data_IF_894403976056
#
_entry.id   IF_894403976056
#
_cell.length_a   1.000
_cell.length_b   1.000
_cell.length_c   1.000
_cell.angle_alpha   90.00
_cell.angle_beta   90.00
_cell.angle_gamma   90.00
#
_symmetry.space_group_name_H-M   'P 1'
#
loop_
_entity.id
_entity.type
_entity.pdbx_description
1 polymer ?
#
# COMPACT_ATOMS: atom_id res chain seq x y z
N UNK A 1 -26.13 -11.11 -7.00
CA UNK A 1 -24.93 -11.83 -6.16
C UNK A 1 -23.64 -11.58 -7.61
N UNK A 2 -22.72 -11.27 -7.02
CA UNK A 2 -21.69 -10.58 -7.70
C UNK A 2 -21.23 -12.32 -7.59
N UNK A 3 -19.71 -13.01 -8.74
CA UNK A 3 -19.28 -13.79 -8.62
C UNK A 3 -17.85 -13.47 -8.30
N UNK A 4 -17.48 -14.21 -7.21
CA UNK A 4 -15.76 -14.94 -6.65
C UNK A 4 -15.10 -15.39 -6.53
N UNK A 5 -14.10 -15.20 -7.30
CA UNK A 5 -13.33 -16.23 -7.95
C UNK A 5 -11.91 -16.03 -6.80
N UNK A 6 -12.03 -16.98 -5.94
CA UNK A 6 -10.83 -17.22 -5.29
C UNK A 6 -9.76 -17.63 -5.89
N UNK A 7 -8.37 -17.62 -5.56
CA UNK A 7 -7.22 -18.24 -5.80
C UNK A 7 -6.72 -18.14 -7.24
N UNK A 8 -7.59 -16.94 -8.19
CA UNK A 8 -7.42 -16.50 -9.57
C UNK A 8 -6.22 -15.47 -9.35
N UNK A 9 -5.27 -15.50 -9.67
CA UNK A 9 -4.03 -14.54 -10.21
C UNK A 9 -4.46 -14.27 -11.56
N UNK A 10 -4.55 -12.77 -12.09
CA UNK A 10 -4.22 -12.09 -13.13
C UNK A 10 -2.73 -12.13 -13.68
N UNK A 11 -2.74 -13.00 -14.73
CA UNK A 11 -1.21 -13.01 -15.26
C UNK A 11 -1.35 -11.89 -16.46
N UNK A 12 -2.09 -11.39 -17.36
CA UNK A 12 -2.41 -11.18 -19.04
C UNK A 12 -3.55 -10.15 -18.77
N UNK A 13 -3.42 -9.17 -20.06
CA UNK A 13 -5.06 -8.35 -20.49
C UNK A 13 -4.90 -8.18 -21.61
N UNK A 14 -5.69 -8.75 -22.50
CA UNK A 14 -6.13 -8.05 -23.73
C UNK A 14 -6.87 -6.62 -23.81
N UNK A 15 -6.46 -5.99 -24.64
CA UNK A 15 -6.41 -4.66 -25.02
C UNK A 15 -7.14 -4.92 -26.26
N UNK A 16 -8.11 -3.88 -27.08
CA UNK A 16 -8.30 -3.44 -27.87
C UNK A 16 -7.81 -1.61 -28.02
N UNK A 17 -7.24 -1.37 -29.01
CA UNK A 17 -6.45 0.19 -28.97
C UNK A 17 -6.03 0.09 -27.58
N UNK A 18 -6.38 1.35 -26.98
CA UNK A 18 -6.26 1.80 -25.32
C UNK A 18 -7.09 0.85 -24.65
N UNK A 19 -7.97 0.07 -24.42
CA UNK A 19 -9.27 -0.02 -23.95
C UNK A 19 -8.91 -1.41 -23.91
N UNK A 20 -8.83 -2.17 -22.13
CA UNK A 20 -9.07 -3.63 -21.74
C UNK A 20 -9.87 -4.16 -22.24
N UNK A 21 -9.99 -5.28 -23.07
CA UNK A 21 -10.86 -5.81 -23.54
C UNK A 21 -11.52 -7.39 -23.08
N UNK A 22 -10.43 -8.01 -21.97
CA UNK A 22 -10.46 -8.73 -21.12
C UNK A 22 -8.98 -9.26 -19.92
N UNK A 23 -9.49 -9.82 -18.80
CA UNK A 23 -8.11 -9.86 -18.32
C UNK A 23 -8.15 -11.56 -18.43
N UNK A 24 -6.70 -12.16 -18.44
CA UNK A 24 -6.40 -13.08 -18.30
C UNK A 24 -6.01 -13.43 -16.94
N UNK A 25 -6.61 -14.96 -15.81
CA UNK A 25 -6.23 -15.07 -14.43
C UNK A 25 -5.82 -16.37 -14.53
N UNK A 26 -4.95 -17.10 -13.75
CA UNK A 26 -4.59 -18.19 -13.58
C UNK A 26 -4.95 -18.98 -12.33
N UNK A 27 -5.38 -19.43 -12.02
CA UNK A 27 -6.33 -20.50 -10.64
C UNK A 27 -4.77 -21.38 -10.47
N UNK A 28 -4.44 -20.50 -9.00
CA UNK A 28 -2.95 -20.97 -8.44
C UNK A 28 -3.01 -22.60 -8.08
N UNK A 29 -4.28 -23.10 -7.68
CA UNK A 29 -5.15 -24.52 -7.60
C UNK A 29 -4.56 -25.26 -8.73
N UNK A 30 -4.93 -25.49 -9.39
CA UNK A 30 -5.24 -26.15 -11.00
C UNK A 30 -4.61 -25.56 -12.00
N UNK A 31 -3.90 -24.81 -11.77
CA UNK A 31 -3.20 -24.01 -13.35
C UNK A 31 -3.85 -23.63 -14.00
N UNK A 32 -5.62 -23.78 -14.12
CA UNK A 32 -6.03 -23.53 -15.51
C UNK A 32 -6.17 -21.80 -15.57
N UNK A 33 -6.38 -21.79 -17.07
CA UNK A 33 -6.40 -20.18 -16.99
C UNK A 33 -7.78 -20.22 -17.39
N UNK A 34 -8.75 -18.78 -17.10
CA UNK A 34 -9.61 -18.35 -17.26
C UNK A 34 -9.72 -16.61 -17.87
N UNK A 35 -10.94 -16.29 -19.00
CA UNK A 35 -10.65 -14.88 -19.51
C UNK A 35 -11.99 -14.43 -18.54
N UNK A 36 -11.87 -13.21 -18.44
CA UNK A 36 -12.77 -12.21 -17.78
C UNK A 36 -12.90 -11.32 -18.84
N UNK A 37 -13.94 -11.02 -19.73
CA UNK A 37 -14.44 -9.49 -20.13
C UNK A 37 -15.63 -8.51 -19.93
N UNK A 38 -15.39 -7.57 -19.93
CA UNK A 38 -16.55 -6.74 -18.83
C UNK A 38 -15.95 -5.56 -20.21
N UNK A 39 -17.10 -4.12 -19.80
CA UNK A 39 -16.87 -2.93 -20.29
C UNK A 39 -15.89 -2.40 -19.25
N UNK A 40 -15.85 -2.26 -18.15
CA UNK A 40 -14.84 -1.74 -17.14
C UNK A 40 -13.99 -2.91 -16.49
N UNK A 41 -13.15 -2.31 -15.61
CA UNK A 41 -11.95 -2.73 -15.11
C UNK A 41 -12.13 -1.88 -13.74
N UNK A 42 -11.16 -2.51 -12.45
CA UNK A 42 -10.62 -2.24 -11.63
C UNK A 42 -9.34 -2.66 -11.14
N UNK A 43 -8.23 -1.46 -10.89
CA UNK A 43 -6.80 -2.06 -10.44
C UNK A 43 -7.39 -2.42 -8.64
N UNK A 44 -7.62 -3.31 -8.49
CA UNK A 44 -7.63 -3.22 -6.60
C UNK A 44 -6.44 -4.01 -5.98
N UNK A 45 -5.32 -4.47 -6.61
CA UNK A 45 -4.25 -5.73 -6.49
C UNK A 45 -3.68 -4.76 -5.39
N UNK A 46 -3.19 -3.19 -5.11
CA UNK A 46 -2.55 -2.48 -4.74
C UNK A 46 -0.92 -2.48 -5.08
N UNK A 47 -0.26 -3.18 -5.95
CA UNK A 47 0.60 -3.59 -6.36
C UNK A 47 0.60 -3.11 -8.14
N UNK A 48 -0.75 -2.29 -8.55
CA UNK A 48 -0.97 -1.76 -9.89
C UNK A 48 -1.08 -2.91 -11.24
N UNK A 49 -1.10 -4.04 -10.68
CA UNK A 49 -0.84 -5.10 -11.88
C UNK A 49 -1.53 -5.00 -12.70
N UNK A 50 -3.12 -4.69 -12.82
CA UNK A 50 -3.74 -4.78 -13.82
C UNK A 50 -3.28 -3.56 -14.74
N UNK A 51 -3.14 -2.36 -14.27
CA UNK A 51 -2.37 -1.37 -14.58
C UNK A 51 -1.48 -1.48 -15.79
N UNK A 52 0.12 -2.03 -14.91
CA UNK A 52 0.91 -1.97 -15.52
C UNK A 52 1.21 -3.17 -16.57
N UNK A 53 -0.09 -4.17 -16.52
CA UNK A 53 -0.29 -5.44 -17.78
C UNK A 53 -0.71 -4.90 -18.60
N UNK A 54 -2.05 -3.83 -18.93
CA UNK A 54 -2.81 -2.90 -19.53
C UNK A 54 -1.87 -1.63 -20.23
N UNK A 55 -0.71 -1.18 -19.84
CA UNK A 55 0.24 -0.14 -19.95
C UNK A 55 0.02 0.68 -19.80
N UNK A 56 -1.28 0.89 -18.66
CA UNK A 56 -0.89 2.24 -17.81
C UNK A 56 0.05 2.55 -17.44
N UNK A 57 0.23 4.49 -17.30
CA UNK A 57 0.97 5.29 -16.56
C UNK A 57 1.16 4.88 -15.51
N UNK A 58 2.46 5.12 -14.68
CA UNK A 58 2.84 5.10 -13.19
C UNK A 58 3.92 4.84 -12.33
N UNK A 59 4.13 5.78 -11.52
CA UNK A 59 5.34 5.66 -11.09
C UNK A 59 6.05 4.78 -10.20
N UNK A 60 6.92 4.54 -9.71
CA UNK A 60 7.67 4.44 -8.65
C UNK A 60 8.90 4.71 -7.56
N UNK A 61 9.24 4.85 -6.63
CA UNK A 61 9.97 5.93 -6.15
C UNK A 61 9.19 7.19 -5.22
N UNK A 62 10.65 8.13 -4.87
CA UNK A 62 10.13 8.99 -4.05
C UNK A 62 10.06 10.45 -6.01
N UNK A 63 9.73 11.25 -5.75
CA UNK A 63 9.22 12.22 -6.62
C UNK A 63 10.31 13.40 -5.69
N UNK A 64 11.30 14.44 -6.52
CA UNK A 64 12.01 14.93 -6.15
C UNK A 64 11.13 16.26 -5.76
N UNK A 65 11.46 17.36 -4.87
CA UNK A 65 11.25 18.58 -4.58
C UNK A 65 11.18 19.62 -5.42
N UNK A 66 12.06 19.32 -6.52
CA UNK A 66 12.13 20.57 -8.02
C UNK A 66 10.70 19.67 -8.83
N UNK A 67 10.17 19.24 -8.72
CA UNK A 67 9.00 18.08 -9.60
C UNK A 67 7.89 18.00 -8.69
N UNK A 68 7.29 18.45 -7.54
CA UNK A 68 6.54 18.18 -7.14
C UNK A 68 5.99 19.39 -5.79
N UNK A 69 7.11 20.25 -5.47
CA UNK A 69 7.49 21.10 -4.85
C UNK A 69 6.91 20.71 -2.94
N UNK A 70 6.87 19.15 -2.80
CA UNK A 70 6.19 19.07 -1.57
C UNK A 70 7.19 19.03 -0.35
N UNK A 71 6.71 19.48 0.73
CA UNK A 71 7.73 20.11 1.84
C UNK A 71 8.49 18.88 2.23
N UNK A 72 7.96 17.10 2.41
CA UNK A 72 8.55 15.96 2.73
C UNK A 72 9.20 15.65 1.45
N UNK A 73 9.40 15.88 0.32
CA UNK A 73 10.27 15.34 -1.04
C UNK A 73 11.42 15.31 -0.59
N UNK A 74 11.78 14.42 -1.43
CA UNK A 74 13.84 14.27 -1.99
C UNK A 74 14.28 15.63 -2.06
N UNK A 75 15.55 15.82 -2.29
CA UNK A 75 15.87 17.28 -2.92
C UNK A 75 16.07 16.50 -4.43
N UNK A 76 16.77 15.17 -4.61
CA UNK A 76 17.05 13.97 -5.85
C UNK A 76 15.58 13.22 -5.52
N UNK A 77 15.22 13.13 -7.04
CA UNK A 77 14.10 11.64 -6.93
C UNK A 77 14.81 10.39 -7.07
N UNK A 78 14.35 9.37 -6.83
CA UNK A 78 15.28 8.37 -6.46
C UNK A 78 13.71 6.92 -6.19
N UNK A 79 15.06 5.65 -6.30
CA UNK A 79 13.52 4.41 -6.61
C UNK A 79 13.24 3.82 -5.17
N UNK A 80 13.71 4.90 -4.25
CA UNK A 80 13.41 4.08 -2.94
C UNK A 80 11.47 4.19 -2.67
N UNK A 81 11.26 3.39 -1.82
CA UNK A 81 10.22 2.67 -1.34
C UNK A 81 9.65 2.36 0.16
N UNK A 82 8.68 2.83 0.38
CA UNK A 82 8.31 2.00 1.80
C UNK A 82 8.08 0.90 1.95
N UNK A 83 9.49 -0.19 2.57
CA UNK A 83 9.77 -1.48 3.02
C UNK A 83 8.60 -2.39 2.76
N UNK A 84 8.69 -3.95 2.87
CA UNK A 84 7.85 -4.84 3.51
C UNK A 84 8.03 -4.93 5.16
N UNK A 85 7.27 -5.08 5.65
CA UNK A 85 7.56 -5.71 7.10
C UNK A 85 7.52 -6.99 7.10
N UNK A 86 8.11 -7.92 7.68
CA UNK A 86 8.52 -9.02 8.22
C UNK A 86 8.08 -9.05 9.77
N UNK A 87 7.11 -9.23 10.09
CA UNK A 87 6.34 -8.99 11.89
C UNK A 87 6.64 -10.79 12.44
N UNK A 88 7.37 -10.37 13.61
CA UNK A 88 7.33 -11.50 14.52
C UNK A 88 6.90 -11.67 15.60
N UNK A 89 6.94 -12.34 16.66
CA UNK A 89 6.48 -12.47 18.00
C UNK A 89 6.89 -13.71 18.63
N UNK A 90 7.37 -13.70 20.26
CA UNK A 90 7.53 -14.58 20.81
C UNK A 90 6.67 -15.18 22.14
N UNK A 91 6.68 -16.30 22.48
CA UNK A 91 5.81 -16.44 23.59
C UNK A 91 6.83 -17.53 24.70
N UNK A 92 6.38 -16.86 25.74
CA UNK A 92 7.05 -17.54 26.92
C UNK A 92 6.53 -18.81 27.26
N UNK A 93 7.81 -19.58 27.47
CA UNK A 93 7.59 -21.14 27.70
C UNK A 93 8.17 -21.19 29.42
N UNK A 94 7.35 -22.77 29.77
CA UNK A 94 7.78 -23.09 31.24
C UNK A 94 9.06 -23.17 31.36
N UNK A 95 9.08 -24.15 30.17
CA UNK A 95 11.10 -24.53 30.50
C UNK A 95 12.09 -23.70 29.50
N UNK A 96 13.44 -24.02 28.97
CA UNK A 96 14.40 -23.30 27.95
C UNK A 96 13.93 -24.08 26.84
N UNK A 97 13.66 -22.69 26.01
CA UNK A 97 13.08 -23.08 24.64
C UNK A 97 14.67 -23.04 23.40
N UNK A 98 15.03 -24.04 23.79
CA UNK A 98 16.67 -23.87 22.65
C UNK A 98 16.53 -23.47 20.89
N UNK A 99 16.88 -23.01 20.73
CA UNK A 99 16.96 -22.47 19.18
C UNK A 99 18.40 -22.61 18.45
N UNK A 100 18.52 -23.02 17.28
CA UNK A 100 19.80 -23.99 16.64
C UNK A 100 20.86 -22.80 16.12
N UNK A 101 21.55 -22.79 15.95
CA UNK A 101 22.58 -21.98 15.89
C UNK A 101 22.25 -22.04 14.12
N UNK A 102 22.26 -20.32 13.54
CA UNK A 102 21.54 -20.46 12.04
C UNK A 102 23.19 -20.01 11.50
N UNK A 103 23.44 -20.82 10.71
CA UNK A 103 24.92 -20.27 10.08
C UNK A 103 24.45 -19.83 8.62
N UNK A 104 23.97 -20.10 8.00
CA UNK A 104 23.31 -19.70 6.45
C UNK A 104 22.60 -18.00 6.26
N UNK A 105 22.49 -17.34 8.07
CA UNK A 105 22.01 -16.20 7.77
C UNK A 105 22.47 -14.50 7.80
N UNK A 106 22.32 -13.47 8.47
CA UNK A 106 23.34 -12.55 8.49
C UNK A 106 23.69 -12.90 9.54
N UNK A 107 25.04 -11.95 9.27
CA UNK A 107 26.11 -11.63 10.63
C UNK A 107 25.57 -10.61 11.16
N UNK A 108 24.99 -11.17 12.86
CA UNK A 108 25.34 -10.17 13.81
C UNK A 108 26.13 -10.16 14.59
N UNK A 109 26.72 -8.92 15.10
CA UNK A 109 27.30 -8.61 16.25
C UNK A 109 26.76 -7.91 18.07
N UNK A 110 27.06 -8.20 18.59
CA UNK A 110 26.64 -7.52 20.39
C UNK A 110 26.16 -6.16 19.91
N UNK A 111 26.48 -5.24 18.37
CA UNK A 111 26.42 -3.71 18.52
C UNK A 111 24.69 -3.75 17.76
N UNK A 112 25.23 -4.48 16.64
CA UNK A 112 24.54 -4.57 15.45
C UNK A 112 22.97 -5.61 16.06
N UNK A 113 22.66 -6.12 16.99
CA UNK A 113 21.31 -7.45 17.19
C UNK A 113 20.70 -6.68 17.96
N UNK A 114 19.15 -6.59 16.96
CA UNK A 114 17.95 -5.88 18.20
C UNK A 114 17.85 -7.23 18.68
N UNK A 115 18.12 -6.02 20.44
CA UNK A 115 17.26 -7.05 21.32
C UNK A 115 16.24 -6.60 22.03
N UNK A 116 14.91 -7.47 20.98
CA UNK A 116 14.04 -6.87 21.29
C UNK A 116 13.18 -8.56 21.12
N UNK A 117 11.86 -8.62 21.64
CA UNK A 117 10.89 -9.90 21.97
C UNK A 117 9.81 -10.12 20.89
N UNK A 118 9.86 -9.16 19.78
CA UNK A 118 8.86 -9.18 19.12
C UNK A 118 9.30 -7.84 17.89
N UNK A 119 9.22 -8.46 16.28
CA UNK A 119 9.57 -7.67 15.31
C UNK A 119 8.14 -7.04 15.34
N UNK A 120 8.38 -5.54 15.55
CA UNK A 120 7.25 -4.86 15.15
C UNK A 120 6.80 -3.68 13.74
N UNK A 121 6.23 -3.00 13.46
CA UNK A 121 6.24 -2.34 11.72
C UNK A 121 7.28 -2.00 11.10
N UNK A 122 8.06 -1.45 12.05
CA UNK A 122 9.34 -0.96 11.56
C UNK A 122 10.89 -2.00 11.16
N UNK A 123 10.22 -3.25 11.21
CA UNK A 123 11.46 -4.39 10.71
C UNK A 123 10.85 -4.87 9.39
N UNK A 124 11.44 -3.60 8.52
CA UNK A 124 10.95 -3.70 7.19
C UNK A 124 12.43 -4.00 6.26
N UNK A 125 11.80 -4.46 4.91
CA UNK A 125 12.97 -4.98 3.94
C UNK A 125 12.70 -4.71 2.60
N UNK A 126 13.76 -4.44 1.54
CA UNK A 126 13.62 -4.00 0.26
C UNK A 126 13.36 -2.60 -0.10
N UNK A 127 13.44 -1.62 0.73
CA UNK A 127 13.34 -0.53 0.59
C UNK A 127 13.62 0.15 -1.00
N UNK A 128 15.12 -0.46 -1.24
CA UNK A 128 15.83 -0.23 -2.70
C UNK A 128 15.46 -1.29 -3.69
N UNK A 129 14.16 -2.16 -3.33
CA UNK A 129 14.07 -3.10 -4.47
C UNK A 129 12.66 -3.28 -5.03
N UNK A 130 12.30 -3.76 -5.82
CA UNK A 130 10.90 -4.08 -7.11
C UNK A 130 10.51 -4.57 -5.93
N UNK A 131 9.24 -3.99 -5.21
CA UNK A 131 8.25 -4.65 -4.69
C UNK A 131 7.33 -5.85 -4.66
N UNK A 132 7.49 -5.69 -6.34
CA UNK A 132 6.29 -6.54 -7.10
C UNK A 132 7.03 -8.01 -7.73
N UNK A 133 8.12 -7.45 -8.55
CA UNK A 133 8.86 -8.29 -8.78
C UNK A 133 10.20 -9.39 -8.48
N UNK A 134 10.50 -8.50 -7.59
CA UNK A 134 11.47 -9.45 -6.51
C UNK A 134 10.82 -9.55 -4.72
N UNK A 135 9.10 -9.53 -4.94
CA UNK A 135 8.61 -9.98 -4.09
C UNK A 135 9.20 -10.90 -2.99
N UNK A 136 9.38 -11.84 -3.29
CA UNK A 136 9.80 -13.41 -3.20
C UNK A 136 11.70 -12.91 -1.79
N UNK A 137 11.77 -12.70 -2.74
CA UNK A 137 13.74 -12.02 -2.09
C UNK A 137 13.35 -10.95 -1.14
N UNK A 138 12.45 -9.90 -1.70
CA UNK A 138 12.13 -9.25 -0.12
C UNK A 138 11.81 -10.09 1.46
N UNK A 139 10.49 -11.08 1.12
CA UNK A 139 10.14 -11.75 2.15
C UNK A 139 11.73 -12.77 2.63
N UNK A 140 12.03 -13.09 2.05
CA UNK A 140 13.47 -14.30 2.20
C UNK A 140 14.32 -13.76 3.06
N UNK A 141 14.79 -12.34 2.80
CA UNK A 141 15.73 -11.39 3.53
C UNK A 141 15.00 -10.84 4.53
N UNK A 142 13.66 -11.02 4.88
CA UNK A 142 12.85 -10.55 5.78
C UNK A 142 13.49 -11.49 7.13
N UNK A 143 12.53 -12.88 6.17
CA UNK A 143 12.36 -14.23 7.18
C UNK A 143 14.74 -14.53 7.65
N UNK A 144 15.24 -14.84 6.63
CA UNK A 144 16.80 -14.89 7.29
C UNK A 144 17.07 -13.87 8.55
N UNK A 145 16.82 -12.40 8.29
CA UNK A 145 16.98 -11.33 9.27
C UNK A 145 16.18 -11.78 10.34
N UNK A 146 15.03 -12.29 10.74
CA UNK A 146 14.10 -13.00 12.04
C UNK A 146 15.11 -13.63 12.56
N UNK A 147 15.49 -14.60 11.68
CA UNK A 147 15.84 -16.33 12.34
C UNK A 147 17.52 -15.73 12.93
N UNK A 148 17.84 -15.60 12.09
CA UNK A 148 19.46 -14.54 12.34
C UNK A 148 19.29 -14.19 13.63
N UNK A 149 18.98 -13.17 13.87
CA UNK A 149 18.81 -12.30 15.13
C UNK A 149 18.84 -13.08 15.75
N UNK A 150 17.25 -13.62 15.90
CA UNK A 150 16.70 -14.92 17.18
C UNK A 150 17.82 -15.77 17.38
N UNK A 151 18.38 -16.29 16.44
CA UNK A 151 19.68 -17.01 16.77
C UNK A 151 20.48 -16.47 17.58
N UNK A 152 20.99 -15.39 17.30
CA UNK A 152 21.93 -14.63 17.93
C UNK A 152 21.37 -14.40 19.20
N UNK A 153 20.78 -13.40 19.49
CA UNK A 153 20.24 -13.92 20.74
C UNK A 153 20.31 -14.96 21.87
N UNK A 154 19.62 -15.83 21.03
CA UNK A 154 19.54 -17.18 21.82
C UNK A 154 20.85 -18.35 22.15
N UNK A 155 21.97 -17.74 21.33
CA UNK A 155 23.27 -18.85 21.56
C UNK A 155 24.23 -17.70 22.02
N UNK A 156 24.49 -16.53 21.47
CA UNK A 156 25.80 -15.47 21.36
C UNK A 156 25.81 -14.39 22.58
N UNK A 157 24.55 -14.02 21.78
CA UNK A 157 24.54 -12.80 23.04
C UNK A 157 24.81 -12.78 24.51
N UNK A 158 25.47 -11.40 25.13
CA UNK A 158 25.88 -11.13 26.26
C UNK A 158 24.74 -11.19 27.40
N UNK A 159 23.10 -11.07 26.13
CA UNK A 159 21.69 -10.65 27.15
C UNK A 159 21.63 -12.20 27.04
N UNK A 160 21.90 -13.56 26.73
CA UNK A 160 21.05 -14.45 26.35
C UNK A 160 20.61 -15.40 26.76
N UNK A 161 20.56 -14.85 28.55
CA UNK A 161 19.55 -15.87 29.61
C UNK A 161 17.93 -14.78 29.58
N UNK A 162 18.10 -13.67 29.35
CA UNK A 162 16.89 -13.36 29.12
C UNK A 162 16.04 -13.82 28.18
N UNK A 163 16.42 -14.46 27.09
CA UNK A 163 15.71 -15.13 25.87
C UNK A 163 15.62 -17.01 26.29
N UNK A 164 16.04 -17.27 27.07
CA UNK A 164 16.22 -18.70 27.66
C UNK A 164 14.81 -19.12 27.41
N UNK A 165 13.81 -19.00 28.09
CA UNK A 165 13.02 -19.28 28.12
C UNK A 165 11.23 -18.91 26.58
N UNK A 166 12.03 -17.95 25.72
CA UNK A 166 11.44 -17.47 24.97
C UNK A 166 11.50 -18.39 23.62
N UNK A 167 10.50 -18.42 22.90
CA UNK A 167 10.34 -19.34 21.66
C UNK A 167 9.74 -18.68 20.51
N UNK A 168 10.47 -18.56 19.60
CA UNK A 168 9.37 -17.77 18.33
C UNK A 168 7.95 -18.37 18.03
N UNK A 169 7.11 -17.57 18.00
CA UNK A 169 5.74 -18.12 18.36
C UNK A 169 4.99 -18.38 16.58
N UNK A 170 5.38 -17.26 15.86
CA UNK A 170 4.84 -16.97 14.72
C UNK A 170 5.57 -15.76 14.10
N UNK A 171 6.34 -15.95 13.09
CA UNK A 171 6.71 -15.24 11.95
C UNK A 171 6.10 -15.06 10.63
N UNK A 172 5.73 -13.93 10.09
CA UNK A 172 4.58 -13.23 9.14
C UNK A 172 5.83 -13.95 7.66
N UNK A 173 4.85 -14.64 7.31
CA UNK A 173 4.96 -15.41 5.74
C UNK A 173 5.01 -14.63 4.18
N UNK A 174 3.65 -13.75 4.52
CA UNK A 174 3.89 -12.64 3.53
C UNK A 174 4.77 -11.53 4.08
N UNK A 175 5.18 -10.93 3.54
CA UNK A 175 5.59 -9.48 3.94
C UNK A 175 4.54 -8.44 3.80
N UNK A 176 4.08 -7.73 4.49
CA UNK A 176 3.23 -6.85 4.32
C UNK A 176 3.93 -5.51 3.12
N UNK A 177 3.58 -5.50 2.57
CA UNK A 177 3.90 -4.37 1.52
C UNK A 177 3.31 -2.50 1.86
N UNK A 178 3.57 -2.02 1.83
CA UNK A 178 3.18 -0.39 1.98
C UNK A 178 3.35 0.60 0.54
N UNK A 179 3.91 -0.19 -0.07
CA UNK A 179 4.29 0.78 -1.67
C UNK A 179 4.91 -0.35 -2.69
N UNK A 180 4.51 0.22 -3.96
CA UNK A 180 5.00 -0.31 -4.89
C UNK A 180 4.62 1.01 -6.46
N UNK A 181 3.99 0.11 -7.36
CA UNK A 181 3.45 1.12 -8.47
C UNK A 181 2.01 1.55 -8.08
N UNK A 182 2.25 3.36 -8.16
CA UNK A 182 1.36 3.81 -8.29
C UNK A 182 1.11 4.45 -9.63
N UNK A 183 -0.34 4.02 -10.00
CA UNK A 183 -0.92 4.64 -11.29
C UNK A 183 -1.36 5.86 -11.33
N UNK A 184 -0.94 6.59 -12.91
CA UNK A 184 -1.51 8.03 -13.09
C UNK A 184 -2.98 8.14 -13.43
N UNK A 185 -3.43 9.09 -12.23
CA UNK A 185 -4.68 9.73 -12.84
C UNK A 185 -4.68 11.04 -13.75
N UNK A 186 -5.50 11.85 -14.15
CA UNK A 186 -5.61 13.17 -14.18
C UNK A 186 -5.48 14.13 -13.45
N UNK A 187 -5.43 13.82 -12.40
CA UNK A 187 -4.72 14.55 -10.78
C UNK A 187 -3.81 13.46 -10.49
N UNK A 188 -2.83 13.96 -9.80
CA UNK A 188 -1.89 13.71 -8.41
C UNK A 188 -1.73 13.90 -7.72
N UNK A 189 -2.84 13.55 -6.73
CA UNK A 189 -2.30 13.73 -5.05
C UNK A 189 -1.04 14.25 -4.36
N UNK A 190 -0.95 15.29 -3.85
CA UNK A 190 0.19 15.31 -3.63
C UNK A 190 0.57 16.05 -2.14
N UNK A 191 1.31 16.50 -1.15
CA UNK A 191 1.46 16.76 0.19
C UNK A 191 0.75 17.89 0.14
N UNK A 192 0.74 18.91 -0.59
CA UNK A 192 0.44 20.40 -0.87
C UNK A 192 -1.06 20.21 -0.80
N UNK A 193 -1.11 19.43 -1.34
CA UNK A 193 -3.43 19.41 -1.57
C UNK A 193 -3.94 19.42 -0.36
N UNK A 194 -3.15 18.43 0.47
CA UNK A 194 -3.13 17.91 1.78
C UNK A 194 -3.33 19.39 2.61
N UNK A 195 -2.01 19.21 2.52
CA UNK A 195 -2.07 20.26 3.97
C UNK A 195 -2.78 22.23 3.44
N UNK A 196 -3.26 22.41 2.06
CA UNK A 196 -4.06 23.02 2.23
C UNK A 196 -5.39 23.00 1.95
N UNK A 197 -5.91 22.20 2.65
CA UNK A 197 -6.91 21.51 2.70
C UNK A 197 -8.56 22.09 1.30
N UNK A 198 -7.34 21.21 -0.28
CA UNK A 198 -7.83 21.82 -1.18
C UNK A 198 -9.35 21.32 -1.71
N UNK A 199 -10.40 22.38 -1.41
CA UNK A 199 -12.14 21.33 -1.79
C UNK A 199 -11.90 21.05 -2.86
N UNK A 200 -11.41 19.95 -3.39
CA UNK A 200 -11.96 19.46 -4.88
C UNK A 200 -13.60 19.27 -4.95
N UNK A 201 -14.07 19.98 -6.19
CA UNK A 201 -15.51 19.85 -6.69
C UNK A 201 -15.28 18.08 -6.47
N UNK A 202 -14.31 17.54 -7.53
CA UNK A 202 -15.19 15.58 -7.49
C UNK A 202 -14.24 14.99 -6.53
N UNK A 203 -14.42 16.01 -4.86
CA UNK A 203 -13.90 15.49 -4.03
C UNK A 203 -14.25 13.98 -3.00
N UNK A 204 -13.94 12.74 -3.01
CA UNK A 204 -14.89 11.58 -2.58
C UNK A 204 -14.40 11.43 -1.37
N UNK A 205 -13.21 10.68 -0.80
CA UNK A 205 -12.91 9.50 -0.33
C UNK A 205 -12.57 10.67 1.35
N UNK A 206 -13.00 10.84 2.42
CA UNK A 206 -12.52 11.40 3.55
C UNK A 206 -11.90 11.00 4.43
N UNK A 207 -10.16 11.66 4.56
CA UNK A 207 -9.11 10.90 5.14
C UNK A 207 -8.87 12.14 6.06
N UNK A 208 -8.16 11.21 7.25
CA UNK A 208 -7.44 12.33 8.14
C UNK A 208 -6.30 11.15 8.91
N UNK A 209 -5.86 10.30 8.45
CA UNK A 209 -4.82 9.43 8.68
C UNK A 209 -3.40 10.67 8.35
N UNK A 210 -2.27 10.09 9.58
CA UNK A 210 -1.15 10.97 8.90
C UNK A 210 -0.50 10.69 8.08
N UNK A 211 0.41 11.89 7.35
CA UNK A 211 1.46 11.08 6.12
C UNK A 211 2.52 10.50 7.19
N UNK A 212 2.44 8.92 7.10
CA UNK A 212 2.90 8.23 7.60
C UNK A 212 4.35 7.53 6.68
N UNK A 213 5.42 7.96 6.33
CA UNK A 213 6.36 7.96 5.81
C UNK A 213 7.45 7.14 6.52
N UNK A 214 8.25 6.15 5.56
CA UNK A 214 9.40 5.29 6.52
C UNK A 214 10.44 5.10 6.00
N UNK A 215 11.10 5.47 6.09
CA UNK A 215 12.92 5.71 5.77
C UNK A 215 13.71 4.47 5.98
N UNK A 216 15.01 3.71 5.79
CA UNK A 216 15.84 3.03 6.27
C UNK A 216 16.33 3.90 7.61
N UNK A 217 16.40 2.90 8.56
CA UNK A 217 17.21 3.12 9.83
C UNK A 217 18.06 3.73 9.23
N UNK A 218 19.35 4.95 9.64
CA UNK A 218 20.94 4.91 9.88
C UNK A 218 21.26 4.20 10.23
N UNK A 219 21.08 3.80 11.53
CA UNK A 219 21.79 2.96 11.96
C UNK A 219 21.77 1.67 11.69
N UNK A 220 20.44 1.15 11.37
CA UNK A 220 20.77 0.01 10.52
C UNK A 220 21.35 0.02 9.48
N UNK A 221 21.30 1.07 8.65
CA UNK A 221 22.35 0.80 7.28
C UNK A 221 23.47 1.07 7.57
N UNK A 222 24.32 1.28 8.46
CA UNK A 222 25.62 1.61 8.79
C UNK A 222 26.34 -0.12 9.04
N UNK A 223 25.32 -0.56 9.81
CA UNK A 223 25.62 -2.29 9.50
C UNK A 223 25.53 -3.16 8.67
N UNK A 224 24.47 -2.96 8.03
CA UNK A 224 23.78 -3.50 6.64
C UNK A 224 23.54 -2.68 5.41
N UNK A 225 24.44 -2.33 4.50
CA UNK A 225 24.26 -1.30 3.83
C UNK A 225 23.95 -1.84 2.52
N UNK A 226 22.81 -1.52 2.28
CA UNK A 226 22.10 -2.42 1.05
C UNK A 226 21.20 -4.18 1.31
N UNK A 227 21.33 -3.73 2.41
CA UNK A 227 20.46 -5.12 2.83
C UNK A 227 20.00 -4.33 4.47
N UNK A 228 19.28 -3.20 4.51
CA UNK A 228 18.88 -3.00 5.50
C UNK A 228 17.28 -3.62 5.96
N UNK A 229 17.09 -3.73 7.07
CA UNK A 229 15.68 -4.21 7.50
C UNK A 229 15.50 -3.46 9.07
N UNK A 230 15.43 -2.05 9.35
CA UNK A 230 14.91 -1.72 9.93
C UNK A 230 14.60 0.12 9.28
N UNK A 231 13.25 0.30 9.62
CA UNK A 231 12.85 1.38 8.88
C UNK A 231 13.12 2.56 10.23
N UNK A 232 13.10 3.84 10.56
CA UNK A 232 12.46 5.07 11.26
C UNK A 232 11.09 5.60 10.60
N UNK A 233 10.08 6.00 11.37
CA UNK A 233 9.05 6.44 10.82
C UNK A 233 8.61 7.84 10.96
N UNK A 234 8.29 8.46 9.62
CA UNK A 234 7.91 10.23 10.55
C UNK A 234 6.65 10.51 10.13
N UNK A 235 6.03 10.98 11.09
CA UNK A 235 4.50 11.27 10.70
C UNK A 235 4.33 12.82 10.98
N UNK A 236 3.64 13.21 9.68
CA UNK A 236 2.95 14.73 10.03
C UNK A 236 1.30 14.59 10.07
N UNK A 237 1.11 15.44 10.81
CA UNK A 237 -0.61 15.37 11.25
C UNK A 237 -1.43 16.33 9.78
N UNK A 238 -2.47 15.74 9.56
CA UNK A 238 -3.74 16.47 8.67
C UNK A 238 -4.74 16.48 8.93
N UNK A 239 -5.29 17.49 8.81
CA UNK A 239 -6.74 17.66 8.92
C UNK A 239 -7.62 16.80 7.81
N UNK A 240 -8.88 16.50 8.47
CA UNK A 240 -9.70 15.80 7.09
C UNK A 240 -9.57 16.45 5.74
N UNK A 241 -9.12 16.06 4.33
CA UNK A 241 -8.95 16.56 3.24
C UNK A 241 -9.77 15.29 2.35
N UNK A 242 -10.39 15.81 0.79
CA UNK A 242 -11.17 14.95 -0.40
C UNK A 242 -9.77 13.97 -0.70
N UNK A 243 -10.16 12.85 -1.32
CA UNK A 243 -9.18 12.51 -2.05
C UNK A 243 -10.30 12.61 -3.50
N UNK A 244 -9.25 13.48 -4.95
CA UNK A 244 -10.25 13.73 -5.93
C UNK A 244 -10.62 12.61 -6.68
N UNK A 245 -11.80 12.72 -7.27
CA UNK A 245 -12.24 10.98 -8.25
C UNK A 245 -10.98 10.92 -9.37
N UNK A 246 -10.62 11.91 -9.89
CA UNK A 246 -9.49 12.01 -10.69
C UNK A 246 -8.62 11.24 -10.52
N UNK A 247 -8.25 10.62 -9.54
CA UNK A 247 -6.96 10.16 -8.71
C UNK A 247 -7.16 8.39 -9.02
N UNK A 248 -8.79 8.36 -8.71
CA UNK A 248 -9.65 6.72 -9.06
C UNK A 248 -9.55 6.63 -10.25
N UNK A 249 -8.66 6.73 -11.53
CA UNK A 249 -8.77 6.01 -12.49
C UNK A 249 -7.74 6.55 -13.44
N UNK A 250 -7.32 5.67 -14.68
CA UNK A 250 -6.68 5.72 -15.23
C UNK A 250 -6.33 6.80 -16.31
N UNK A 251 -5.44 7.71 -16.43
CA UNK A 251 -5.42 8.68 -17.41
C UNK A 251 -5.12 8.40 -18.86
N UNK A 252 -4.66 7.08 -18.80
CA UNK A 252 -4.79 6.64 -20.18
C UNK A 252 -4.79 5.36 -20.74
N UNK A 253 -5.52 4.60 -20.13
CA UNK A 253 -5.95 3.13 -20.43
C UNK A 253 -7.88 3.65 -19.52
N UNK A 254 -8.44 4.15 -20.80
CA UNK A 254 -9.69 4.47 -20.68
C UNK A 254 -11.08 3.90 -19.60
N UNK A 255 -10.88 2.72 -19.55
CA UNK A 255 -11.89 1.88 -19.29
C UNK A 255 -11.20 1.17 -18.00
N UNK A 256 -10.01 1.73 -17.01
CA UNK A 256 -9.55 1.33 -16.04
C UNK A 256 -10.14 2.15 -14.79
N UNK A 257 -10.46 1.67 -14.03
CA UNK A 257 -10.68 2.07 -12.76
C UNK A 257 -9.39 1.83 -11.63
N UNK A 258 -9.05 2.50 -10.56
CA UNK A 258 -8.27 1.88 -9.52
C UNK A 258 -8.47 2.39 -8.09
N UNK A 259 -8.29 1.54 -7.39
CA UNK A 259 -8.57 1.65 -5.54
C UNK A 259 -7.72 1.25 -5.12
N UNK A 260 -6.99 1.43 -3.87
CA UNK A 260 -6.19 0.61 -3.10
C UNK A 260 -4.91 1.67 -3.39
N UNK A 261 -3.49 1.37 -2.29
CA UNK A 261 -2.56 2.13 -2.39
C UNK A 261 -2.09 2.57 -3.72
N UNK A 262 -2.41 2.08 -4.90
CA UNK A 262 -2.02 1.99 -6.38
C UNK A 262 -2.75 3.21 -7.18
N UNK A 263 -3.00 4.35 -6.12
CA UNK A 263 -4.28 5.56 -6.89
C UNK A 263 -2.99 6.17 -7.15
N UNK A 264 -3.77 7.36 -8.02
CA UNK A 264 -2.78 8.79 -8.59
C UNK A 264 -2.48 9.74 -7.52
N UNK A 265 -0.94 9.35 -6.96
CA UNK A 265 -0.49 9.84 -5.81
C UNK A 265 0.81 10.20 -5.79
N UNK A 266 1.47 11.03 -4.91
CA UNK A 266 3.42 11.06 -4.75
C UNK A 266 3.68 10.22 -3.63
N UNK A 267 4.50 10.17 -3.33
CA UNK A 267 5.17 9.21 -2.62
C UNK A 267 4.79 9.68 -1.37
N UNK A 268 4.92 10.81 -0.91
CA UNK A 268 4.47 11.37 0.37
C UNK A 268 3.07 11.41 0.68
N UNK A 269 2.28 11.51 -0.78
CA UNK A 269 0.51 11.76 -0.18
C UNK A 269 0.65 10.05 0.17
N UNK A 270 0.86 8.92 -0.88
CA UNK A 270 0.73 7.87 -0.56
C UNK A 270 0.54 7.74 1.01
N UNK A 271 1.74 8.12 1.89
CA UNK A 271 1.71 7.89 3.64
C UNK A 271 0.52 8.11 3.60
N UNK A 272 -0.56 8.78 3.86
CA UNK A 272 -1.96 8.96 4.13
C UNK A 272 -3.10 8.11 3.95
N UNK A 273 -2.93 7.98 2.42
CA UNK A 273 -4.13 7.20 1.66
C UNK A 273 -3.96 5.78 1.79
N UNK A 274 -2.65 5.11 1.95
CA UNK A 274 -2.89 3.99 1.55
C UNK A 274 -3.03 2.81 2.66
N UNK A 275 -4.08 3.28 3.71
CA UNK A 275 -4.20 3.01 4.76
C UNK A 275 -6.10 1.69 4.29
N UNK A 276 -6.02 0.82 5.44
CA UNK A 276 -7.10 -0.35 4.80
C UNK A 276 -8.44 0.77 4.81
N UNK A 277 -9.11 1.51 6.29
CA UNK A 277 -10.21 2.06 6.10
C UNK A 277 -10.31 2.91 4.72
N UNK A 278 -9.64 3.97 4.39
CA UNK A 278 -9.34 4.87 3.51
C UNK A 278 -9.39 3.97 1.95
N UNK A 279 -8.69 2.81 1.81
CA UNK A 279 -8.68 2.27 0.49
C UNK A 279 -9.68 1.40 0.44
N UNK A 280 -11.08 1.17 1.16
CA UNK A 280 -12.30 0.24 1.39
C UNK A 280 -12.96 1.74 1.30
N UNK A 281 -12.61 2.72 1.22
CA UNK A 281 -14.00 4.02 0.76
C UNK A 281 -13.96 3.98 -0.64
N UNK A 282 -12.42 4.33 -1.24
CA UNK A 282 -12.57 3.84 -2.34
C UNK A 282 -12.64 3.24 -3.28
N UNK A 283 -12.52 1.31 -2.94
CA UNK A 283 -13.98 1.12 -3.51
C UNK A 283 -15.18 0.76 -3.51
N UNK A 284 -15.61 1.98 -2.59
CA UNK A 284 -17.24 2.16 -2.90
C UNK A 284 -17.30 2.63 -3.39
N UNK A 285 -16.52 4.12 -3.96
CA UNK A 285 -16.72 5.41 -4.55
C UNK A 285 -16.89 4.54 -6.09
N UNK A 286 -15.68 3.68 -6.42
CA UNK A 286 -15.25 3.34 -7.66
C UNK A 286 -16.71 2.39 -7.96
N UNK A 287 -16.80 1.74 -7.38
CA UNK A 287 -18.18 0.84 -7.39
C UNK A 287 -19.28 1.61 -8.18
N UNK A 288 -19.90 2.95 -7.00
CA UNK A 288 -20.93 3.87 -7.57
C UNK A 288 -20.85 4.52 -8.79
N UNK A 289 -19.41 4.80 -9.09
CA UNK A 289 -18.62 5.60 -9.93
C UNK A 289 -19.01 4.50 -11.73
N UNK A 290 -18.95 3.25 -11.69
CA UNK A 290 -18.98 1.87 -12.36
C UNK A 290 -20.42 1.88 -12.60
N UNK A 291 -21.38 2.29 -11.89
CA UNK A 291 -22.95 2.31 -12.18
C UNK A 291 -23.12 3.86 -12.41
N UNK A 292 -22.56 4.45 -12.80
CA UNK A 292 -23.18 5.52 -13.27
C UNK A 292 -22.54 5.67 -14.79
N UNK A 293 -21.56 4.92 -14.87
CA UNK A 293 -20.64 4.65 -16.19
C UNK A 293 -21.25 3.43 -17.30
N UNK A 294 -22.29 2.70 -15.99
CA UNK A 294 -22.93 1.64 -16.91
C UNK A 294 -24.11 2.29 -17.11
N UNK A 295 -24.75 3.36 -16.35
CA UNK A 295 -26.43 3.61 -16.47
C UNK A 295 -26.06 4.48 -17.79
N UNK A 296 -25.08 5.35 -18.20
CA UNK A 296 -24.79 6.35 -18.63
C UNK A 296 -24.15 6.01 -20.37
N UNK A 297 -23.55 4.47 -20.60
CA UNK A 297 -22.83 4.00 -21.49
C UNK A 297 -21.44 4.98 -21.58
N UNK A 298 -20.76 5.17 -20.50
CA UNK A 298 -19.66 5.75 -20.68
C UNK A 298 -18.97 5.64 -20.04
N UNK A 299 -17.53 5.98 -19.94
CA UNK A 299 -15.87 5.70 -19.40
C UNK A 299 -15.46 6.39 -18.52
N UNK A 300 -15.07 5.65 -17.61
CA UNK A 300 -14.31 6.62 -16.25
C UNK A 300 -14.57 7.96 -15.71
N UNK A 301 -13.51 9.06 -17.00
CA UNK A 301 -13.21 9.74 -17.41
C UNK A 301 -14.36 11.09 -17.26
N UNK A 302 -15.45 10.44 -18.05
CA UNK A 302 -16.92 10.91 -18.25
C UNK A 302 -17.42 11.04 -17.03
N UNK A 303 -17.53 10.67 -16.10
CA UNK A 303 -18.50 10.98 -14.33
C UNK A 303 -17.54 11.92 -14.07
N UNK A 304 -16.23 12.44 -14.50
CA UNK A 304 -15.90 13.40 -13.97
C UNK A 304 -16.72 14.49 -15.43
N UNK A 305 -16.55 14.30 -15.95
CA UNK A 305 -16.67 15.81 -16.95
C UNK A 305 -18.04 16.06 -17.33
N UNK A 306 -18.81 14.88 -17.52
CA UNK A 306 -20.34 15.14 -18.05
C UNK A 306 -21.35 14.63 -16.49
N UNK A 307 -21.12 13.73 -15.72
CA UNK A 307 -22.09 12.76 -14.59
C UNK A 307 -21.73 13.30 -13.47
N UNK A 308 -20.67 13.88 -12.84
CA UNK A 308 -19.86 13.82 -11.49
C UNK A 308 -21.01 14.16 -10.47
N UNK A 309 -22.49 15.15 -10.66
CA UNK A 309 -23.45 15.41 -9.77
C UNK A 309 -24.35 13.51 -9.37
N UNK A 310 -24.30 12.89 -10.64
CA UNK A 310 -24.82 11.37 -10.52
C UNK A 310 -24.03 10.97 -9.13
N UNK A 311 -22.85 10.94 -9.21
CA UNK A 311 -21.52 10.27 -7.91
C UNK A 311 -21.93 11.21 -7.30
N UNK A 312 -22.15 12.50 -6.96
CA UNK A 312 -22.27 12.85 -5.68
C UNK A 312 -23.78 12.48 -4.98
N UNK A 313 -24.54 12.23 -6.06
CA UNK A 313 -25.79 11.83 -5.24
C UNK A 313 -25.82 10.43 -4.72
N UNK A 314 -25.05 9.19 -5.66
CA UNK A 314 -25.06 8.17 -4.84
C UNK A 314 -24.01 8.11 -3.51
N UNK A 315 -23.35 8.90 -3.66
CA UNK A 315 -22.31 9.40 -2.16
C UNK A 315 -22.84 9.73 -1.32
N UNK A 316 -24.14 10.57 -1.42
CA UNK A 316 -24.64 10.91 -0.54
C UNK A 316 -25.65 9.94 -0.01
N UNK A 317 -26.67 9.49 -0.80
CA UNK A 317 -26.94 8.08 -0.54
C UNK A 317 -26.73 6.89 0.17
N UNK A 318 -25.10 6.57 -0.56
CA UNK A 318 -24.73 5.58 0.48
C UNK A 318 -24.93 4.12 -0.84
N UNK A 319 -24.30 2.92 0.11
CA UNK A 319 -23.97 2.02 -0.84
C UNK A 319 -25.72 1.41 -0.19
N UNK A 320 -26.86 1.93 0.16
CA UNK A 320 -28.10 1.55 -0.03
C UNK A 320 -28.41 -0.02 0.78
N UNK A 321 -27.32 -0.56 1.78
CA UNK A 321 -28.11 -1.45 2.93
C UNK A 321 -28.70 -0.44 3.64
N UNK A 322 -29.97 -1.34 4.01
CA UNK A 322 -30.67 -1.18 5.37
C UNK A 322 -30.39 -0.86 6.21
N UNK A 323 -29.87 -0.07 7.68
CA UNK A 323 -29.19 -0.04 8.45
C UNK A 323 -28.25 -0.05 9.02
N UNK A 324 -27.16 0.43 7.58
CA UNK A 324 -25.96 0.73 7.60
C UNK A 324 -26.23 2.62 7.09
N UNK A 325 -25.24 3.28 8.62
CA UNK A 325 -25.44 4.61 8.03
C UNK A 325 -24.06 4.92 7.00
N UNK A 326 -24.35 5.60 6.21
CA UNK A 326 -23.05 6.17 5.40
C UNK A 326 -22.81 7.55 6.35
N UNK A 327 -21.14 6.88 7.14
CA UNK A 327 -20.81 8.00 8.13
C UNK A 327 -19.74 8.25 7.33
N UNK A 328 -19.63 8.68 5.71
CA UNK A 328 -18.54 9.18 4.95
C UNK A 328 -19.06 10.16 4.87
N UNK A 329 -18.00 11.87 5.54
CA UNK A 329 -18.86 12.90 5.17
C UNK A 329 -17.72 13.60 4.06
N UNK A 330 -18.20 13.56 2.88
CA UNK A 330 -17.41 13.72 1.30
C UNK A 330 -17.45 15.22 1.61
N UNK A 331 -16.26 16.04 1.13
CA UNK A 331 -15.70 17.09 0.98
C UNK A 331 -16.50 17.99 2.42
N UNK A 332 -16.68 17.62 3.40
CA UNK A 332 -17.07 18.55 4.60
C UNK A 332 -15.97 19.16 5.18
N UNK A 333 -15.48 20.08 5.04
CA UNK A 333 -14.12 20.65 5.82
C UNK A 333 -14.76 20.98 6.81
N UNK A 334 -14.99 20.16 7.66
CA UNK A 334 -14.74 19.90 9.51
C UNK A 334 -13.42 20.82 10.04
N UNK A 335 -12.73 21.43 10.19
CA UNK A 335 -12.09 21.58 10.95
C UNK A 335 -12.20 20.65 12.15
N UNK A 336 -11.36 19.55 12.50
CA UNK A 336 -11.05 18.23 13.57
C UNK A 336 -10.34 19.34 14.02
N UNK A 337 -10.66 20.19 15.43
CA UNK A 337 -10.07 20.61 16.43
C UNK A 337 -8.91 19.37 17.35
N UNK A 338 -8.09 18.61 16.19
CA UNK A 338 -7.44 17.52 17.30
C UNK A 338 -6.34 18.24 18.27
N UNK A 339 -6.47 18.15 19.08
CA UNK A 339 -5.74 18.85 20.43
C UNK A 339 -4.39 18.62 20.08
N UNK A 340 -3.37 19.55 19.50
CA UNK A 340 -1.54 19.22 19.82
C UNK A 340 -1.54 18.82 20.59
N UNK A 341 -1.28 17.25 21.13
CA UNK A 341 -0.65 16.94 22.31
C UNK A 341 0.92 17.31 22.00
#
# INVERSE_FOLDING_TARGET
MFPLFLNCHVTGVEKDGEVISALLARDVNTGKLMRFSAPLFSDCTGDANVGYLAGADYRVGREAFAETAEPSAVEVADSQVMGSSVQWNTVKMSEPAPFPVFEYGKVFTEESVQKVKKGEWTWETGMLRDQVFEAERVRDHGLLVVYSNWSYLKNRSQVKAQYDSLALDWVAYVAGKRESRRLLGDHILNQNDIFNEVPYEDGTVATSWSIDLHYPDPANTAFFPGEEFKAICTQEYVEIYPIPYRCLYSRNVPNLFMAGRNISVTHVALGTVRVMRTTAMMGEVVGMAASVCRKNACQPRDVYTDHLDQLKELMTEGCGKKGLKNNQKFNVGRKTHLKKK
#
